data_IF_155678652899
#
_entry.id   IF_155678652899
#
_cell.length_a   1.000
_cell.length_b   1.000
_cell.length_c   1.000
_cell.angle_alpha   90.00
_cell.angle_beta   90.00
_cell.angle_gamma   90.00
#
_symmetry.space_group_name_H-M   'P 1'
#
loop_
_entity.id
_entity.type
_entity.pdbx_description
1 polymer ?
#
# COMPACT_ATOMS: atom_id res chain seq x y z
N UNK A 1 3.68 7.94 -4.30
CA UNK A 1 3.15 8.46 -3.27
C UNK A 1 2.94 7.50 -2.64
N UNK A 2 2.32 7.40 -1.36
CA UNK A 2 2.54 6.28 -0.23
C UNK A 2 1.11 6.70 0.42
N UNK A 3 0.30 5.70 0.88
CA UNK A 3 0.25 4.03 0.65
C UNK A 3 0.38 3.42 -0.54
N UNK A 4 -0.20 3.91 -1.35
CA UNK A 4 -0.60 3.55 -2.86
C UNK A 4 0.97 2.75 -3.63
N UNK A 5 1.96 3.27 -4.03
CA UNK A 5 2.99 2.81 -4.72
C UNK A 5 3.32 1.40 -3.92
N UNK A 6 3.83 1.30 -2.48
CA UNK A 6 4.00 0.41 -1.23
C UNK A 6 3.22 -0.72 -2.06
N UNK A 7 1.67 -0.62 -1.97
CA UNK A 7 0.74 -1.43 -1.96
C UNK A 7 0.61 -1.89 -3.38
N UNK A 8 0.90 -1.20 -4.24
CA UNK A 8 0.51 -1.70 -5.49
C UNK A 8 2.16 -2.58 -5.66
N UNK A 9 3.35 -2.13 -5.23
CA UNK A 9 4.27 -3.26 -5.39
C UNK A 9 3.98 -4.72 -4.75
N UNK A 10 3.29 -4.63 -3.93
CA UNK A 10 3.32 -5.65 -3.02
C UNK A 10 2.29 -7.05 -3.35
N UNK A 11 1.56 -6.14 -4.03
CA UNK A 11 0.38 -6.46 -4.62
C UNK A 11 0.98 -7.35 -6.69
N UNK A 12 2.41 -7.21 -6.52
CA UNK A 12 3.15 -7.66 -7.63
C UNK A 12 2.65 -6.84 -8.85
N UNK A 13 2.73 -5.69 -8.68
CA UNK A 13 2.23 -4.48 -10.09
C UNK A 13 1.03 -4.00 -10.10
N UNK A 14 0.99 -3.10 -10.77
CA UNK A 14 -0.34 -2.18 -11.61
C UNK A 14 -1.57 -3.03 -12.45
N UNK A 15 -0.80 -3.72 -13.09
CA UNK A 15 -1.51 -4.71 -13.88
C UNK A 15 -2.13 -5.21 -13.21
N UNK A 16 -1.44 -6.62 -12.27
CA UNK A 16 -2.25 -7.53 -11.08
C UNK A 16 -2.91 -6.68 -10.21
N UNK A 17 -2.30 -5.67 -9.77
CA UNK A 17 -3.29 -4.95 -8.82
C UNK A 17 -4.60 -4.32 -9.60
N UNK A 18 -4.96 -4.15 -10.50
CA UNK A 18 -5.94 -3.76 -11.59
C UNK A 18 -6.87 -4.96 -11.71
N UNK A 19 -6.45 -6.42 -12.33
CA UNK A 19 -6.59 -7.12 -12.55
C UNK A 19 -7.56 -8.02 -10.97
N UNK A 20 -6.75 -8.07 -10.19
CA UNK A 20 -7.12 -8.67 -8.59
C UNK A 20 -8.74 -7.82 -8.10
N UNK A 21 -8.09 -6.67 -8.57
CA UNK A 21 -9.16 -5.42 -7.69
C UNK A 21 -10.51 -5.16 -8.88
N UNK A 22 -10.60 -5.89 -9.88
CA UNK A 22 -11.64 -5.65 -11.12
C UNK A 22 -11.76 -4.24 -11.14
N UNK A 23 -10.90 -3.70 -11.41
CA UNK A 23 -10.50 -2.29 -11.89
C UNK A 23 -9.75 -1.57 -13.65
N UNK A 24 -10.38 -0.66 -13.43
CA UNK A 24 -9.30 -0.42 -14.58
C UNK A 24 -7.95 0.16 -14.14
N UNK A 25 -6.98 0.01 -14.68
CA UNK A 25 -5.25 -0.04 -14.65
C UNK A 25 -4.95 1.79 -14.57
N UNK A 26 -5.76 2.37 -15.46
CA UNK A 26 -5.78 4.44 -15.20
C UNK A 26 -6.06 4.24 -13.65
N UNK A 27 -7.24 3.40 -13.12
CA UNK A 27 -7.94 3.91 -11.78
C UNK A 27 -6.70 3.92 -10.76
N UNK A 28 -6.13 2.82 -10.87
CA UNK A 28 -5.17 2.30 -9.96
C UNK A 28 -4.25 3.36 -9.87
N UNK A 29 -3.76 3.61 -11.31
CA UNK A 29 -2.42 4.69 -11.77
C UNK A 29 -2.67 5.79 -10.94
N UNK A 30 -3.45 6.37 -11.17
CA UNK A 30 -4.24 7.45 -10.35
C UNK A 30 -4.16 7.80 -8.84
N UNK A 31 -4.04 6.57 -8.21
CA UNK A 31 -3.69 7.05 -7.01
C UNK A 31 -2.47 7.11 -6.37
N UNK A 32 -1.14 7.41 -7.52
CA UNK A 32 -0.35 7.72 -7.55
C UNK A 32 -0.05 9.31 -8.07
N UNK A 33 -0.90 9.76 -8.37
CA UNK A 33 -1.22 11.36 -8.92
C UNK A 33 -1.39 12.07 -8.19
N UNK A 34 -0.71 13.29 -8.13
CA UNK A 34 -1.16 14.31 -7.03
C UNK A 34 -2.61 14.95 -7.31
N UNK A 35 -2.81 14.97 -5.43
CA UNK A 35 -4.39 15.47 -5.72
C UNK A 35 -4.72 16.85 -6.58
N UNK A 36 -3.56 17.56 -7.06
CA UNK A 36 -3.65 18.92 -7.56
C UNK A 36 -3.96 18.84 -9.34
N UNK A 37 -3.08 17.16 -9.41
CA UNK A 37 -3.55 16.98 -11.23
C UNK A 37 -4.33 16.02 -11.16
N UNK A 38 -5.50 16.30 -10.01
CA UNK A 38 -6.54 15.40 -10.20
C UNK A 38 -6.46 13.72 -9.41
N UNK A 39 -5.68 13.32 -8.94
CA UNK A 39 -5.11 12.18 -8.39
C UNK A 39 -5.55 12.20 -6.80
N UNK A 40 -4.90 10.94 -6.15
CA UNK A 40 -5.75 10.73 -4.47
C UNK A 40 -4.43 11.10 -4.03
N UNK A 41 -3.13 11.41 -4.14
CA UNK A 41 -2.13 11.73 -3.39
C UNK A 41 -1.46 10.69 -2.76
N UNK A 42 -1.78 9.66 -3.75
CA UNK A 42 -0.93 8.52 -2.15
C UNK A 42 -2.15 7.94 -1.97
N UNK A 43 -3.26 7.83 -1.37
CA UNK A 43 -4.48 7.71 -0.46
C UNK A 43 -5.29 6.74 -1.47
N UNK A 44 -5.47 5.58 -1.04
CA UNK A 44 -6.38 4.56 -1.75
C UNK A 44 -7.79 4.72 -1.37
N UNK A 45 -8.57 4.82 -2.31
CA UNK A 45 -9.93 5.03 -1.43
C UNK A 45 -10.43 3.47 -0.77
N UNK A 46 -11.13 3.80 0.46
CA UNK A 46 -11.51 2.74 1.39
C UNK A 46 -12.40 1.70 1.11
N UNK A 47 -13.04 1.52 -0.15
CA UNK A 47 -13.84 0.65 -0.95
C UNK A 47 -12.99 0.01 -1.05
N UNK A 48 -12.22 -0.08 -1.76
CA UNK A 48 -10.59 -1.17 -2.34
C UNK A 48 -9.88 -1.65 -0.96
N UNK A 49 -9.89 -1.03 0.44
CA UNK A 49 -9.49 -1.88 1.18
C UNK A 49 -9.36 -3.16 1.59
N UNK A 50 -10.78 -3.50 1.77
CA UNK A 50 -11.05 -4.88 1.93
C UNK A 50 -10.94 -6.48 0.73
N UNK A 51 -10.43 -5.16 -0.03
CA UNK A 51 -10.26 -6.40 -1.77
C UNK A 51 -8.49 -6.48 -0.91
N UNK A 52 -8.12 -5.57 -1.50
CA UNK A 52 -6.60 -5.29 -1.02
C UNK A 52 -6.27 -6.26 0.05
N UNK A 53 -6.61 -6.51 1.21
CA UNK A 53 -6.33 -7.69 2.24
C UNK A 53 -6.94 -9.13 2.39
N UNK A 54 -7.67 -9.15 1.38
CA UNK A 54 -8.42 -10.84 0.66
C UNK A 54 -6.96 -11.08 -0.14
N UNK A 55 -6.80 -9.90 -1.26
CA UNK A 55 -5.59 -10.14 -2.33
C UNK A 55 -3.90 -10.15 -1.48
N UNK A 56 -3.79 -9.75 -0.59
CA UNK A 56 -2.32 -9.87 0.40
C UNK A 56 -2.36 -10.92 0.55
N UNK A 57 -3.39 -11.86 1.59
CA UNK A 57 -3.77 -13.27 2.05
C UNK A 57 -3.29 -13.87 1.13
N UNK A 58 -4.12 -13.79 -0.11
CA UNK A 58 -3.88 -15.11 -1.00
C UNK A 58 -2.83 -15.02 -1.66
N UNK A 59 -1.60 -14.15 -1.65
CA UNK A 59 -0.28 -14.12 -2.08
C UNK A 59 0.73 -14.04 -1.22
N UNK A 60 0.18 -14.73 0.06
CA UNK A 60 1.08 -15.22 1.09
C UNK A 60 1.77 -14.16 1.59
N UNK A 61 1.79 -12.33 1.71
CA UNK A 61 2.19 -11.14 2.01
C UNK A 61 0.84 -10.44 2.44
N UNK A 62 0.95 -11.01 3.63
CA UNK A 62 -0.67 -10.48 4.10
C UNK A 62 -0.06 -8.46 5.07
N UNK A 63 -1.16 -8.41 4.45
CA UNK A 63 -0.98 -6.43 4.79
C UNK A 63 -2.25 -6.31 5.99
N UNK A 64 -1.97 -5.18 7.01
CA UNK A 64 -2.64 -4.45 7.72
C UNK A 64 -3.49 -3.18 7.14
N UNK A 65 -4.45 -2.95 7.86
CA UNK A 65 -5.12 -1.71 7.33
C UNK A 65 -3.95 -0.92 7.85
N UNK A 66 -3.28 -0.75 8.76
CA UNK A 66 -3.00 0.37 9.43
C UNK A 66 -1.78 0.86 7.50
N UNK A 67 -1.14 -0.18 6.68
CA UNK A 67 -0.27 0.10 5.62
C UNK A 67 -0.96 0.69 4.53
N UNK A 68 -2.02 0.09 4.64
CA UNK A 68 -3.22 -0.09 3.52
C UNK A 68 -3.46 2.19 3.78
N UNK A 69 -4.24 2.28 4.51
CA UNK A 69 -4.84 3.28 4.45
C UNK A 69 -3.98 4.99 5.77
N UNK A 70 -2.79 3.95 5.57
CA UNK A 70 -1.58 5.45 6.46
C UNK A 70 -1.03 5.80 5.91
N UNK A 71 -0.04 6.78 5.80
CA UNK A 71 1.21 7.07 5.14
C UNK A 71 2.34 6.44 5.79
N UNK A 72 3.53 6.51 5.63
CA UNK A 72 4.35 5.85 6.55
C UNK A 72 4.61 6.76 7.69
N UNK A 73 4.94 7.94 7.22
CA UNK A 73 5.06 8.84 8.26
C UNK A 73 3.70 8.83 9.59
N UNK A 74 2.39 8.60 9.12
CA UNK A 74 1.56 8.83 9.77
C UNK A 74 1.45 7.58 10.68
N UNK A 75 2.13 6.30 9.64
CA UNK A 75 1.97 5.17 11.19
C UNK A 75 3.39 5.17 11.94
N UNK A 76 4.35 5.71 11.89
CA UNK A 76 5.44 6.13 12.84
C UNK A 76 4.76 7.05 14.00
N UNK A 77 4.20 7.78 13.86
CA UNK A 77 3.07 8.98 14.80
C UNK A 77 2.20 7.72 15.48
N UNK A 78 1.26 7.09 15.03
CA UNK A 78 0.65 6.39 15.64
C UNK A 78 1.43 5.37 16.54
N UNK A 79 2.70 4.30 16.01
CA UNK A 79 3.37 4.29 16.83
C UNK A 79 4.28 4.55 18.13
N UNK A 80 4.36 5.76 17.93
CA UNK A 80 4.88 7.00 18.84
C UNK A 80 4.32 6.58 19.68
N UNK A 81 2.96 7.59 19.59
CA UNK A 81 1.98 7.57 20.18
C UNK A 81 0.93 5.99 21.30
N UNK A 82 1.29 5.13 20.52
CA UNK A 82 1.06 4.30 20.52
C UNK A 82 1.86 2.96 22.27
N UNK A 83 2.90 3.87 22.61
CA UNK A 83 3.82 3.14 22.93
C UNK A 83 4.62 2.01 22.50
N UNK A 84 4.02 1.27 21.22
CA UNK A 84 4.62 0.07 20.85
C UNK A 84 6.21 0.98 19.87
N UNK A 85 6.75 -0.07 19.60
CA UNK A 85 8.51 0.39 18.84
C UNK A 85 7.75 0.19 17.57
N UNK A 86 8.13 1.33 16.87
CA UNK A 86 7.91 1.12 15.13
C UNK A 86 8.12 0.09 14.44
N UNK A 87 6.68 -0.64 13.81
CA UNK A 87 6.98 -1.81 13.12
C UNK A 87 7.65 -1.58 12.16
N UNK A 88 8.73 -2.39 12.34
CA UNK A 88 10.24 -2.27 11.74
C UNK A 88 9.15 -2.18 9.86
N UNK A 89 9.93 -1.24 9.00
CA UNK A 89 9.72 -1.49 8.18
C UNK A 89 10.68 -2.36 6.94
N UNK A 90 9.80 -3.46 6.21
CA UNK A 90 10.31 -4.49 6.12
C UNK A 90 11.73 -3.50 4.70
N UNK A 91 12.63 -4.52 5.46
CA UNK A 91 14.02 -4.28 5.53
C UNK A 91 14.28 -4.02 3.65
N UNK A 92 15.14 -3.10 2.97
CA UNK A 92 14.57 -2.88 1.28
C UNK A 92 16.13 -3.71 0.84
N UNK A 93 16.98 -4.21 2.26
CA UNK A 93 17.99 -4.57 1.50
C UNK A 93 18.35 -6.26 2.47
N UNK A 94 17.55 -7.07 2.38
CA UNK A 94 18.68 -8.60 1.93
C UNK A 94 18.65 -9.35 1.05
N UNK A 95 19.85 -10.09 0.36
CA UNK A 95 19.79 -10.80 -0.55
C UNK A 95 20.01 -10.70 -2.00
N UNK A 96 20.97 -9.71 -1.89
CA UNK A 96 22.06 -10.17 -3.44
C UNK A 96 22.86 -10.99 -2.77
N UNK A 97 22.54 -12.20 -3.03
CA UNK A 97 23.42 -13.27 -3.31
C UNK A 97 24.82 -12.94 -3.73
N UNK A 98 26.07 -13.13 -3.09
CA UNK A 98 26.76 -14.12 -3.52
C UNK A 98 27.89 -14.61 -2.02
#
# INVERSE_FOLDING_TARGET
MEPASTIIARLHGLKKTAQALGLNQHTVKRWRVPREAGGSGGAIPQKHHYAILVQSMLLGDPLSIEEIALTPEQRVEVGRLSGNPPCKSPNKNKEIIR
#
